data_IF_983920999747
#
_entry.id   IF_983920999747
#
_cell.length_a   1.000
_cell.length_b   1.000
_cell.length_c   1.000
_cell.angle_alpha   90.00
_cell.angle_beta   90.00
_cell.angle_gamma   90.00
#
_symmetry.space_group_name_H-M   'P 1'
#
loop_
_entity.id
_entity.type
_entity.pdbx_description
1 polymer ?
#
# COMPACT_ATOMS: atom_id res chain seq x y z
N UNK A 1 -25.97 22.61 -75.94
CA UNK A 1 -27.26 22.69 -74.15
C UNK A 1 -27.21 20.70 -73.94
N UNK A 2 -26.87 19.93 -74.42
CA UNK A 2 -26.40 18.27 -73.61
C UNK A 2 -25.33 18.42 -72.90
N UNK A 3 -23.80 18.77 -74.05
CA UNK A 3 -22.63 18.83 -73.97
C UNK A 3 -21.99 19.99 -72.39
N UNK A 4 -23.05 20.57 -72.10
CA UNK A 4 -22.75 21.66 -71.03
C UNK A 4 -22.95 21.28 -69.80
N UNK A 5 -24.39 20.80 -69.94
CA UNK A 5 -24.94 19.66 -69.13
C UNK A 5 -24.19 19.00 -68.37
N UNK A 6 -23.47 17.46 -69.03
CA UNK A 6 -22.31 16.61 -69.24
C UNK A 6 -21.29 16.98 -68.26
N UNK A 7 -20.75 18.26 -68.34
CA UNK A 7 -19.58 18.99 -67.97
C UNK A 7 -19.50 19.40 -66.52
N UNK A 8 -21.05 20.10 -66.48
CA UNK A 8 -21.48 20.27 -65.29
C UNK A 8 -21.62 19.35 -64.18
N UNK A 9 -22.15 18.44 -64.24
CA UNK A 9 -22.28 17.22 -63.75
C UNK A 9 -21.34 16.55 -63.62
N UNK A 10 -20.10 15.89 -64.11
CA UNK A 10 -19.08 15.51 -64.07
C UNK A 10 -17.97 16.22 -63.19
N UNK A 11 -17.92 17.72 -63.14
CA UNK A 11 -17.54 18.94 -62.35
C UNK A 11 -17.72 18.49 -61.18
N UNK A 12 -18.96 18.48 -61.03
CA UNK A 12 -19.63 18.60 -59.65
C UNK A 12 -19.88 17.49 -58.55
N UNK A 13 -19.91 15.88 -59.65
CA UNK A 13 -19.06 14.86 -58.92
C UNK A 13 -18.03 14.22 -58.46
N UNK A 14 -16.86 15.48 -59.19
CA UNK A 14 -15.77 15.49 -58.74
C UNK A 14 -15.06 16.00 -57.80
N UNK A 15 -15.91 17.18 -57.58
CA UNK A 15 -16.29 18.40 -56.43
C UNK A 15 -16.87 17.14 -55.25
N UNK A 16 -17.97 16.68 -55.23
CA UNK A 16 -18.31 15.77 -54.42
C UNK A 16 -17.66 14.65 -53.52
N UNK A 17 -16.87 14.65 -54.02
CA UNK A 17 -16.09 13.20 -54.18
C UNK A 17 -14.30 13.60 -53.50
N UNK A 18 -13.87 14.77 -53.54
CA UNK A 18 -12.62 15.24 -53.00
C UNK A 18 -12.91 15.87 -51.70
N UNK A 19 -14.48 16.84 -51.05
CA UNK A 19 -14.96 16.74 -50.01
C UNK A 19 -15.20 15.49 -49.36
N UNK A 20 -15.49 14.45 -49.70
CA UNK A 20 -15.39 13.34 -48.91
C UNK A 20 -14.32 12.77 -48.50
N UNK A 21 -13.33 12.61 -49.75
CA UNK A 21 -11.89 12.08 -48.92
C UNK A 21 -11.00 13.00 -48.18
N UNK A 22 -11.58 14.38 -48.18
CA UNK A 22 -11.50 15.40 -47.25
C UNK A 22 -11.55 14.83 -45.74
N UNK A 23 -13.00 14.88 -45.53
CA UNK A 23 -13.94 14.51 -44.76
C UNK A 23 -13.20 13.19 -43.75
N UNK A 24 -13.03 12.10 -44.22
CA UNK A 24 -12.79 11.23 -43.87
C UNK A 24 -11.30 10.80 -43.29
N UNK A 25 -10.64 12.04 -44.41
CA UNK A 25 -8.99 12.12 -43.48
C UNK A 25 -9.09 12.83 -42.64
N UNK A 26 -9.71 13.78 -42.22
CA UNK A 26 -9.64 14.61 -41.16
C UNK A 26 -10.22 14.01 -39.45
N UNK A 27 -11.44 13.08 -40.19
CA UNK A 27 -11.62 12.09 -39.05
C UNK A 27 -10.49 11.07 -38.67
N UNK A 28 -9.58 10.24 -39.87
CA UNK A 28 -9.08 9.71 -39.15
C UNK A 28 -7.77 10.40 -38.30
N UNK A 29 -7.64 11.92 -38.95
CA UNK A 29 -6.29 12.32 -38.20
C UNK A 29 -7.07 12.66 -36.54
N UNK A 30 -8.18 12.87 -36.09
CA UNK A 30 -8.86 13.06 -34.77
C UNK A 30 -8.72 11.58 -34.16
N UNK A 31 -8.69 10.69 -35.18
CA UNK A 31 -8.73 9.01 -34.67
C UNK A 31 -7.33 8.90 -33.95
N UNK A 32 -6.32 9.47 -34.79
CA UNK A 32 -5.05 9.51 -34.43
C UNK A 32 -4.05 10.22 -33.47
N UNK A 33 -4.70 11.10 -33.34
CA UNK A 33 -4.09 12.01 -32.21
C UNK A 33 -4.98 11.96 -30.62
N UNK A 34 -6.02 10.94 -30.46
CA UNK A 34 -5.99 10.52 -29.28
C UNK A 34 -4.80 9.78 -28.72
N UNK A 35 -4.22 10.66 -28.28
CA UNK A 35 -3.15 10.35 -27.52
C UNK A 35 -3.82 9.85 -25.95
N UNK A 36 -3.97 8.69 -25.63
CA UNK A 36 -4.04 8.30 -24.48
C UNK A 36 -2.57 8.54 -23.75
N UNK A 37 -3.11 8.85 -22.59
CA UNK A 37 -2.41 9.41 -21.65
C UNK A 37 -2.03 8.66 -20.66
N UNK A 38 -1.68 7.09 -20.98
CA UNK A 38 -1.54 6.23 -20.04
C UNK A 38 -0.64 6.28 -19.03
N UNK A 39 -1.20 7.20 -17.78
CA UNK A 39 -1.00 7.45 -16.75
C UNK A 39 -0.15 6.24 -15.92
N UNK A 40 0.47 5.21 -16.28
CA UNK A 40 0.81 4.27 -16.29
C UNK A 40 1.71 4.30 -14.82
N UNK A 41 1.69 5.69 -14.23
CA UNK A 41 2.86 5.82 -13.02
C UNK A 41 1.84 5.69 -11.66
N UNK A 42 0.37 5.28 -11.77
CA UNK A 42 -0.43 5.38 -10.90
C UNK A 42 -0.75 3.50 -10.09
N UNK A 43 -0.53 3.19 -11.30
CA UNK A 43 0.01 1.22 -10.86
C UNK A 43 0.70 1.23 -9.58
N UNK A 44 -0.16 0.86 -8.50
CA UNK A 44 0.39 0.29 -7.22
C UNK A 44 1.59 -1.28 -7.60
N UNK A 45 2.85 -0.75 -7.35
CA UNK A 45 4.08 -1.83 -7.73
C UNK A 45 3.74 -2.38 -6.25
N UNK A 46 3.61 -3.79 -6.00
CA UNK A 46 4.27 -4.55 -4.93
C UNK A 46 5.33 -4.31 -4.98
N UNK A 47 5.53 -4.78 -3.35
CA UNK A 47 7.05 -4.44 -2.90
C UNK A 47 6.95 -5.32 -1.35
N UNK A 48 8.69 -5.49 -1.16
CA UNK A 48 8.62 -6.77 -0.21
C UNK A 48 9.51 -6.05 1.18
N UNK A 49 8.66 -6.39 2.15
CA UNK A 49 9.96 -5.70 3.54
C UNK A 49 10.23 -6.84 4.65
N UNK A 50 11.34 -6.89 5.06
CA UNK A 50 11.48 -7.62 6.18
C UNK A 50 11.97 -7.01 7.45
N UNK A 51 11.70 -7.70 8.86
CA UNK A 51 12.21 -7.24 9.70
C UNK A 51 13.50 -7.31 10.13
N UNK A 52 14.23 -6.14 10.44
CA UNK A 52 15.46 -5.97 11.42
C UNK A 52 15.72 -5.93 13.33
N UNK A 53 15.99 -6.41 13.51
CA UNK A 53 16.50 -6.10 14.86
C UNK A 53 17.59 -5.61 15.38
N UNK A 54 17.55 -4.54 15.97
CA UNK A 54 18.76 -3.65 16.73
C UNK A 54 18.77 -3.71 18.40
N UNK A 55 19.83 -3.85 18.51
CA UNK A 55 20.13 -3.57 20.11
C UNK A 55 20.00 -2.18 20.24
N UNK A 56 20.32 -1.62 21.41
CA UNK A 56 20.70 0.05 21.78
C UNK A 56 21.83 1.03 21.28
N UNK A 57 22.64 -0.08 20.71
CA UNK A 57 23.59 0.28 20.19
C UNK A 57 23.69 0.11 18.55
N UNK A 58 22.41 -0.47 18.37
CA UNK A 58 22.52 -0.48 16.90
C UNK A 58 22.98 -1.56 15.80
N UNK A 59 23.53 -2.34 16.81
CA UNK A 59 24.01 -3.78 15.50
C UNK A 59 22.70 -4.92 15.34
N UNK A 60 22.83 -5.20 14.68
CA UNK A 60 22.02 -6.25 13.95
C UNK A 60 22.11 -7.49 14.72
N UNK A 61 21.05 -7.61 16.06
CA UNK A 61 20.95 -9.08 16.61
C UNK A 61 19.50 -9.73 15.92
N UNK A 62 19.17 -9.70 14.70
CA UNK A 62 18.52 -10.17 14.11
C UNK A 62 18.04 -11.68 14.07
N UNK A 63 19.60 -12.22 14.47
CA UNK A 63 19.41 -13.93 14.47
C UNK A 63 19.81 -14.16 15.94
N UNK A 64 20.14 -13.38 16.97
CA UNK A 64 20.39 -13.93 18.06
C UNK A 64 18.96 -14.77 18.80
N UNK A 65 18.44 -14.04 18.57
CA UNK A 65 16.64 -15.00 19.08
C UNK A 65 16.30 -14.05 20.28
N UNK A 66 16.82 -12.92 20.85
CA UNK A 66 16.08 -12.45 21.69
C UNK A 66 14.79 -11.95 21.46
N UNK A 67 14.67 -11.65 19.83
CA UNK A 67 13.21 -11.77 19.81
C UNK A 67 12.30 -13.09 19.24
N UNK A 68 11.12 -13.21 20.29
CA UNK A 68 10.09 -14.18 20.09
C UNK A 68 9.41 -14.35 19.20
N UNK A 69 8.68 -12.91 18.82
CA UNK A 69 8.00 -12.54 17.79
C UNK A 69 7.63 -11.32 17.96
N UNK A 70 7.08 -11.23 16.16
CA UNK A 70 6.66 -9.67 16.45
C UNK A 70 5.26 -9.90 15.59
N UNK A 71 4.81 -8.31 15.85
CA UNK A 71 2.78 -8.07 15.15
C UNK A 71 3.28 -6.83 14.82
N UNK A 72 3.57 -6.79 13.28
CA UNK A 72 3.52 -5.67 12.58
C UNK A 72 1.86 -4.59 11.89
N UNK A 73 1.73 -3.75 12.55
CA UNK A 73 0.22 -3.27 11.76
C UNK A 73 1.20 -2.20 10.68
N UNK A 74 0.59 -2.20 9.49
CA UNK A 74 0.56 -1.13 8.43
C UNK A 74 -0.89 -0.21 8.13
N UNK A 75 -0.66 0.88 8.25
CA UNK A 75 -1.76 1.98 8.32
C UNK A 75 -1.36 2.28 7.08
N UNK A 76 -2.54 3.26 6.19
CA UNK A 76 -2.31 3.94 5.22
C UNK A 76 -2.47 5.73 5.71
N UNK A 77 -2.48 6.42 4.47
CA UNK A 77 -2.34 7.89 4.62
C UNK A 77 -3.05 8.53 5.89
N UNK A 78 -4.93 7.86 5.95
CA UNK A 78 -5.67 8.30 7.07
C UNK A 78 -5.35 7.77 8.24
N UNK A 79 -4.09 7.30 8.48
CA UNK A 79 -3.86 6.73 9.68
C UNK A 79 -5.19 4.92 9.99
N UNK A 80 -5.49 4.84 9.02
CA UNK A 80 -6.35 3.34 8.93
C UNK A 80 -5.43 2.21 8.47
N UNK A 81 -5.71 0.66 9.44
CA UNK A 81 -5.35 -0.16 9.59
C UNK A 81 -5.51 -1.06 7.43
N UNK A 82 -4.44 -0.94 6.90
CA UNK A 82 -4.00 -1.36 5.51
C UNK A 82 -3.71 -2.92 6.30
N UNK A 83 -2.73 -3.23 6.66
CA UNK A 83 -2.38 -4.76 7.00
C UNK A 83 -1.90 -5.16 7.98
N UNK A 84 -2.30 -5.76 8.65
CA UNK A 84 -1.26 -6.79 10.28
C UNK A 84 -0.30 -8.17 9.57
N UNK A 85 0.39 -7.97 10.02
CA UNK A 85 1.64 -9.34 10.22
C UNK A 85 1.37 -9.40 11.53
N UNK A 86 1.88 -10.98 11.68
CA UNK A 86 2.53 -11.81 12.99
C UNK A 86 3.48 -12.85 12.41
N UNK A 87 4.79 -12.11 12.79
CA UNK A 87 5.72 -13.22 12.27
C UNK A 87 6.39 -13.93 14.05
N UNK A 88 6.66 -15.14 13.14
CA UNK A 88 7.00 -15.72 14.94
C UNK A 88 8.67 -15.74 14.76
N UNK A 89 9.40 -16.26 15.68
CA UNK A 89 10.76 -16.28 15.98
C UNK A 89 11.71 -16.47 14.90
N UNK A 90 11.19 -18.02 14.49
CA UNK A 90 12.04 -18.19 13.14
C UNK A 90 11.96 -17.38 12.00
N UNK A 91 10.63 -16.83 11.80
CA UNK A 91 10.59 -15.98 10.56
C UNK A 91 11.10 -15.06 10.75
N UNK A 92 11.07 -14.06 12.04
CA UNK A 92 12.18 -13.09 12.19
C UNK A 92 13.88 -13.30 12.09
N UNK A 93 14.05 -14.73 12.28
CA UNK A 93 15.62 -14.85 12.32
C UNK A 93 15.79 -15.05 10.83
N UNK A 94 15.04 -15.66 10.21
CA UNK A 94 15.18 -15.92 8.25
C UNK A 94 14.93 -14.36 7.91
N UNK A 95 14.64 -13.38 8.79
CA UNK A 95 14.02 -12.39 7.60
C UNK A 95 13.22 -12.62 7.01
N UNK A 96 11.99 -13.31 6.92
CA UNK A 96 10.86 -13.65 6.24
C UNK A 96 10.65 -12.23 5.26
N UNK A 97 10.55 -12.34 3.97
CA UNK A 97 9.94 -11.18 3.20
C UNK A 97 8.50 -11.01 3.12
N UNK A 98 7.65 -10.39 3.75
CA UNK A 98 6.40 -9.83 3.79
C UNK A 98 5.94 -9.08 2.00
N UNK A 99 5.10 -9.94 1.66
CA UNK A 99 4.45 -9.08 0.28
C UNK A 99 3.59 -8.08 0.51
N UNK A 100 3.77 -6.73 0.06
CA UNK A 100 2.78 -5.65 0.56
C UNK A 100 2.34 -5.04 -1.56
N UNK A 101 0.98 -5.79 -1.09
CA UNK A 101 0.21 -5.83 -2.66
C UNK A 101 -0.83 -4.56 -2.07
N UNK A 102 -0.62 -3.62 -3.09
CA UNK A 102 -1.39 -2.07 -2.93
C UNK A 102 -2.70 -2.43 -3.30
N UNK A 103 -3.97 -2.12 -3.46
CA UNK A 103 -5.08 -1.99 -4.08
C UNK A 103 -5.33 -0.93 -4.77
N UNK A 104 -5.71 -0.46 -6.01
CA UNK A 104 -5.98 0.47 -6.91
C UNK A 104 -7.16 1.31 -6.30
N UNK A 105 -6.91 2.62 -6.43
CA UNK A 105 -5.96 3.79 -6.59
C UNK A 105 -5.08 3.19 -5.03
N UNK A 106 -3.52 3.22 -5.56
CA UNK A 106 -3.45 2.41 -4.70
C UNK A 106 -2.67 4.04 -3.01
N UNK A 107 -2.14 3.57 -1.97
CA UNK A 107 -1.53 4.20 -0.83
C UNK A 107 -0.69 5.26 -1.49
N UNK A 108 -0.50 6.30 -1.07
CA UNK A 108 0.21 7.66 -0.94
C UNK A 108 1.51 7.36 -0.29
N UNK A 109 0.94 6.96 1.14
CA UNK A 109 1.56 6.70 2.39
C UNK A 109 1.81 5.47 3.29
N UNK A 110 2.30 4.97 3.91
CA UNK A 110 2.32 3.55 4.00
C UNK A 110 3.20 3.93 5.18
N UNK A 111 2.45 4.01 6.81
CA UNK A 111 2.96 4.05 8.64
C UNK A 111 3.03 2.35 8.67
N UNK A 112 4.40 2.19 9.39
CA UNK A 112 4.90 0.36 10.07
C UNK A 112 4.70 0.72 11.25
N UNK A 113 3.97 0.17 12.41
CA UNK A 113 4.25 -0.02 13.51
C UNK A 113 4.56 -1.34 13.77
N UNK A 114 5.33 -1.83 14.77
CA UNK A 114 6.17 -3.19 14.63
C UNK A 114 6.14 -3.23 16.45
N UNK A 115 5.71 -4.63 17.48
CA UNK A 115 6.16 -4.68 18.41
C UNK A 115 6.68 -6.20 18.71
N UNK A 116 8.35 -6.13 19.14
CA UNK A 116 8.25 -7.40 19.37
C UNK A 116 7.81 -7.76 21.09
N UNK A 117 8.18 -9.38 21.19
CA UNK A 117 8.21 -9.72 22.51
C UNK A 117 6.80 -9.39 23.50
N UNK A 118 5.72 -9.46 22.84
CA UNK A 118 4.27 -9.13 23.55
C UNK A 118 3.80 -10.00 24.21
N UNK A 119 4.26 -10.22 25.98
CA UNK A 119 4.02 -11.44 26.34
C UNK A 119 2.75 -11.39 27.14
N UNK A 120 2.46 -12.44 28.06
CA UNK A 120 1.22 -12.35 29.33
C UNK A 120 1.48 -10.99 30.44
N UNK A 121 2.67 -10.58 30.30
CA UNK A 121 2.78 -9.73 31.55
C UNK A 121 2.66 -7.80 30.55
N UNK A 122 2.27 -8.28 29.52
CA UNK A 122 1.68 -7.25 28.69
C UNK A 122 0.56 -6.97 27.83
N UNK A 123 -0.53 -5.81 28.32
CA UNK A 123 -1.33 -6.03 27.42
C UNK A 123 -1.63 -4.77 26.49
N UNK A 124 -1.92 -5.12 25.40
CA UNK A 124 -1.92 -4.44 23.70
C UNK A 124 -2.86 -4.72 23.22
N UNK A 125 -2.83 -3.34 21.93
CA UNK A 125 -3.98 -3.84 21.25
C UNK A 125 -4.18 -5.22 19.88
N UNK A 126 -4.74 -5.96 19.90
CA UNK A 126 -5.28 -7.27 19.09
C UNK A 126 -4.92 -6.86 17.67
N UNK A 127 -4.65 -8.36 17.08
CA UNK A 127 -4.90 -7.18 15.60
C UNK A 127 -6.21 -7.53 14.94
N UNK A 128 -7.06 -8.11 16.02
CA UNK A 128 -8.32 -8.13 15.78
C UNK A 128 -9.08 -6.77 16.00
N UNK A 129 -8.53 -6.13 17.05
CA UNK A 129 -9.30 -4.89 17.38
C UNK A 129 -9.25 -3.80 16.77
N UNK A 130 -7.92 -3.57 16.06
CA UNK A 130 -7.39 -2.20 15.13
C UNK A 130 -7.58 -2.03 14.02
N UNK A 131 -8.30 -1.02 14.04
CA UNK A 131 -8.47 -0.12 13.12
C UNK A 131 -8.14 1.22 12.79
N UNK A 132 -7.65 1.70 13.02
CA UNK A 132 -6.94 2.86 13.27
C UNK A 132 -5.73 3.13 14.45
N UNK A 133 -4.82 3.84 13.67
CA UNK A 133 -3.73 4.01 14.39
C UNK A 133 -3.76 4.57 15.80
N UNK A 134 -4.65 5.40 15.96
CA UNK A 134 -4.66 5.55 17.81
C UNK A 134 -5.63 4.24 18.40
N UNK A 135 -6.15 3.29 17.72
CA UNK A 135 -6.23 2.27 18.77
C UNK A 135 -5.21 1.42 19.21
N UNK A 136 -3.89 1.58 18.76
CA UNK A 136 -2.44 1.29 19.26
C UNK A 136 -2.21 1.28 20.49
N UNK A 137 -2.27 0.70 21.27
CA UNK A 137 -1.33 0.83 22.69
C UNK A 137 -0.65 -0.71 23.16
N UNK A 138 0.30 0.00 23.70
CA UNK A 138 1.25 -1.23 24.62
C UNK A 138 1.29 -0.94 26.36
N UNK A 139 0.83 -1.98 27.20
CA UNK A 139 1.18 -1.30 28.72
C UNK A 139 1.26 -2.24 29.35
N UNK A 140 1.96 -2.25 30.24
CA UNK A 140 2.90 -3.56 31.49
C UNK A 140 1.80 -3.71 32.15
N UNK A 141 1.37 -4.84 32.67
CA UNK A 141 0.09 -5.40 33.25
C UNK A 141 0.96 -5.34 34.74
N UNK A 142 -0.30 -4.82 35.35
CA UNK A 142 0.48 -3.98 37.18
C UNK A 142 -0.66 -5.36 37.95
N UNK A 143 -0.29 -5.98 38.79
CA UNK A 143 -0.69 -6.80 40.08
C UNK A 143 -1.81 -5.84 40.81
N UNK A 144 -3.11 -5.77 40.95
CA UNK A 144 -4.10 -5.42 41.73
C UNK A 144 -3.66 -5.83 43.42
N UNK A 145 -3.34 -5.23 43.80
CA UNK A 145 -3.14 -5.72 45.34
C UNK A 145 -4.28 -4.80 46.16
N UNK A 146 -5.39 -5.57 46.46
CA UNK A 146 -6.40 -5.37 46.95
C UNK A 146 -5.76 -4.51 48.56
N UNK A 147 -4.78 -4.92 49.40
CA UNK A 147 -4.24 -4.81 50.23
C UNK A 147 -3.62 -3.90 50.42
N UNK A 148 -2.57 -3.03 49.65
CA UNK A 148 -1.84 -2.34 49.82
C UNK A 148 -1.84 -1.09 48.42
N UNK A 149 -1.60 0.30 48.65
CA UNK A 149 -1.39 1.11 48.00
C UNK A 149 -0.36 1.11 47.21
N UNK A 150 0.46 -0.29 46.90
CA UNK A 150 1.35 -0.26 46.12
C UNK A 150 1.17 -1.13 44.74
N UNK A 151 0.58 -0.39 43.53
CA UNK A 151 0.46 -1.15 42.34
C UNK A 151 2.32 -1.59 41.84
N UNK A 152 2.36 -3.18 42.06
CA UNK A 152 4.06 -2.94 40.99
C UNK A 152 3.66 -3.92 39.97
N UNK A 153 3.88 -3.11 39.39
CA UNK A 153 4.16 -3.60 37.78
C UNK A 153 4.95 -5.02 37.58
N UNK A 154 3.94 -5.79 36.79
CA UNK A 154 5.07 -7.19 36.65
C UNK A 154 5.79 -7.12 35.79
N UNK A 155 7.32 -7.70 35.73
CA UNK A 155 8.43 -7.61 35.41
C UNK A 155 8.07 -8.50 33.88
N UNK A 156 8.03 -7.75 32.88
CA UNK A 156 7.72 -7.98 31.17
C UNK A 156 9.27 -8.93 30.78
N UNK A 157 8.77 -9.68 29.88
CA UNK A 157 10.19 -9.85 28.68
C UNK A 157 10.65 -8.62 28.41
N UNK A 158 11.66 -8.65 27.63
CA UNK A 158 12.56 -7.62 26.88
C UNK A 158 11.39 -7.25 25.56
N UNK A 159 11.01 -6.40 25.69
CA UNK A 159 10.37 -5.31 24.76
C UNK A 159 10.92 -4.41 23.78
N UNK A 160 10.68 -4.95 22.19
CA UNK A 160 11.07 -4.33 21.16
C UNK A 160 10.17 -3.16 20.62
N UNK A 161 10.52 -2.56 19.86
CA UNK A 161 9.81 -0.89 19.19
C UNK A 161 10.32 -0.86 17.73
#
# INVERSE_FOLDING_TARGET
MREQEETIKQQKMNSTNKYSFILVAVLLTVMLSSCLKEDLSVCPRPFQITVKVVDADGNDITESGDVEQVIMFVFDEEEKIFKSFYLSASEVKQRKALQIVMDYPGHSLLKFVAWGNLDENVDYSNISDVKELKDLYVRVRSADSEQTDQRMAYSPSDLFY
#
